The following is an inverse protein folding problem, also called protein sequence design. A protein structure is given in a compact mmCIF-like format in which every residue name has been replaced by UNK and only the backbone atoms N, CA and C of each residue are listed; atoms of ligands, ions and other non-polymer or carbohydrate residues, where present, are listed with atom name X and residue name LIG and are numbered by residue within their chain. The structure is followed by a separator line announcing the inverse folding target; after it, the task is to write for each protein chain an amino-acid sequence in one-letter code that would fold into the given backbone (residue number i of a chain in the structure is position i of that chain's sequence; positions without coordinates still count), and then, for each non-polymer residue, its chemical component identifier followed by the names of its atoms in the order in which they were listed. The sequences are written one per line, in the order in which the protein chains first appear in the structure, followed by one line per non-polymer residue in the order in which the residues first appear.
data_IF_398077827400
#
_entry.id   IF_398077827400
#
_cell.length_a   1.000
_cell.length_b   1.000
_cell.length_c   1.000
_cell.angle_alpha   90.00
_cell.angle_beta   90.00
_cell.angle_gamma   90.00
#
_symmetry.space_group_name_H-M   'P 1'
#
loop_
_entity.id
_entity.type
_entity.pdbx_description
1 polymer ?
#
# COMPACT_ATOMS: atom_id res chain seq x y z
N UNK A 1 -21.81 40.70 -17.94
CA UNK A 1 -20.40 40.40 -18.29
C UNK A 1 -20.39 38.74 -18.05
N UNK A 2 -21.06 37.52 -18.24
CA UNK A 2 -21.37 35.56 -17.62
C UNK A 2 -19.92 35.84 -16.62
N UNK A 3 -20.13 35.74 -15.11
CA UNK A 3 -19.14 35.19 -14.44
C UNK A 3 -19.20 33.90 -14.43
N UNK A 4 -18.13 33.20 -15.04
CA UNK A 4 -17.73 31.80 -15.70
C UNK A 4 -17.82 30.59 -14.45
N UNK A 5 -18.94 30.36 -13.53
CA UNK A 5 -18.62 29.76 -12.48
C UNK A 5 -17.69 28.93 -12.65
N UNK A 6 -17.18 29.06 -11.31
CA UNK A 6 -15.36 28.47 -11.15
C UNK A 6 -15.67 27.14 -10.54
N UNK A 7 -16.13 25.82 -11.31
CA UNK A 7 -16.05 25.03 -10.88
C UNK A 7 -15.90 24.97 -8.98
N UNK A 8 -16.75 24.34 -8.90
CA UNK A 8 -16.70 24.02 -6.74
C UNK A 8 -15.35 22.93 -6.23
N UNK A 9 -14.76 22.27 -7.43
CA UNK A 9 -14.55 21.63 -7.12
C UNK A 9 -12.66 22.35 -7.65
N UNK A 10 -11.93 22.15 -6.39
CA UNK A 10 -10.67 22.83 -6.78
C UNK A 10 -9.66 21.55 -7.27
N UNK A 11 -8.77 21.67 -7.57
CA UNK A 11 -7.54 20.50 -8.28
C UNK A 11 -7.77 19.65 -7.73
N UNK A 12 -8.00 18.23 -8.38
CA UNK A 12 -8.38 17.06 -7.31
C UNK A 12 -6.74 16.42 -6.74
N UNK A 13 -6.49 15.77 -5.52
CA UNK A 13 -5.51 15.51 -4.86
C UNK A 13 -4.77 14.24 -6.20
N UNK A 14 -3.73 15.15 -6.39
CA UNK A 14 -2.48 14.10 -7.38
C UNK A 14 -2.45 12.15 -6.32
N UNK A 15 -3.08 12.05 -6.70
CA UNK A 15 -2.18 10.39 -5.84
C UNK A 15 -1.60 9.73 -7.20
N UNK A 16 -0.02 9.94 -6.92
CA UNK A 16 1.05 9.96 -7.33
C UNK A 16 1.30 8.32 -6.91
N UNK A 17 1.16 7.15 -7.75
CA UNK A 17 1.53 5.78 -7.71
C UNK A 17 2.62 5.66 -8.54
N UNK A 18 3.72 4.83 -7.72
CA UNK A 18 4.87 4.48 -8.15
C UNK A 18 4.91 2.81 -8.21
N UNK A 19 5.18 2.28 -9.59
CA UNK A 19 5.40 0.71 -9.61
C UNK A 19 6.66 0.43 -9.61
N UNK A 20 6.68 -0.35 -8.55
CA UNK A 20 8.43 -0.97 -8.36
C UNK A 20 8.40 -2.67 -8.74
N UNK A 21 9.27 -2.82 -8.97
CA UNK A 21 9.84 -4.37 -9.58
C UNK A 21 10.70 -4.73 -8.71
N UNK A 22 10.53 -6.03 -8.17
CA UNK A 22 11.87 -6.41 -7.53
C UNK A 22 11.61 -8.03 -7.81
N UNK A 23 13.05 -8.63 -7.64
CA UNK A 23 13.24 -10.05 -7.50
C UNK A 23 12.71 -10.52 -6.01
N UNK A 24 11.66 -11.57 -5.71
CA UNK A 24 11.00 -12.11 -4.36
C UNK A 24 11.50 -13.41 -4.76
N UNK A 25 12.69 -13.59 -3.76
CA UNK A 25 12.56 -15.09 -3.62
C UNK A 25 11.38 -15.93 -3.42
N UNK A 26 11.74 -17.45 -3.60
CA UNK A 26 10.50 -18.26 -3.73
C UNK A 26 9.67 -18.67 -1.96
N UNK A 27 10.81 -18.54 -1.57
CA UNK A 27 10.38 -19.25 0.02
C UNK A 27 9.21 -17.74 0.70
N UNK A 28 10.00 -16.14 0.28
CA UNK A 28 9.21 -15.67 0.33
C UNK A 28 7.73 -15.10 0.05
N UNK A 29 7.81 -15.75 -1.43
CA UNK A 29 6.21 -15.82 -2.10
C UNK A 29 5.84 -16.19 -1.27
N UNK A 30 5.80 -17.57 -1.04
CA UNK A 30 4.80 -19.23 -0.21
C UNK A 30 4.65 -18.58 1.19
N UNK A 31 5.55 -17.81 2.14
CA UNK A 31 5.31 -16.69 3.27
C UNK A 31 4.09 -15.80 3.20
N UNK A 32 4.47 -15.03 1.95
CA UNK A 32 3.16 -13.72 1.77
C UNK A 32 1.87 -14.61 1.57
N UNK A 33 1.93 -15.51 0.57
CA UNK A 33 0.70 -16.46 0.27
C UNK A 33 -0.24 -17.24 1.21
N UNK A 34 0.52 -17.48 2.39
CA UNK A 34 -0.04 -18.26 3.41
C UNK A 34 -0.38 -17.00 4.28
N UNK A 35 0.40 -16.13 4.69
CA UNK A 35 -0.15 -15.02 5.63
C UNK A 35 -1.40 -14.27 4.75
N UNK A 36 -1.37 -13.85 3.05
CA UNK A 36 -2.69 -13.70 2.89
C UNK A 36 -3.88 -14.32 3.24
N UNK A 37 -3.72 -15.97 3.02
CA UNK A 37 -4.44 -16.77 2.90
C UNK A 37 -5.27 -16.77 4.64
N UNK A 38 -4.19 -17.06 5.93
CA UNK A 38 -4.73 -16.65 6.86
C UNK A 38 -5.57 -15.32 6.98
N UNK A 39 -4.86 -14.28 6.74
CA UNK A 39 -5.79 -13.08 6.63
C UNK A 39 -7.24 -12.85 6.00
N UNK A 40 -7.23 -13.83 5.02
CA UNK A 40 -8.75 -13.90 4.59
C UNK A 40 -9.51 -14.81 5.24
N UNK A 41 -8.70 -15.56 6.12
CA UNK A 41 -10.30 -16.80 7.08
C UNK A 41 -10.68 -15.80 8.33
N UNK A 42 -9.58 -15.02 8.45
CA UNK A 42 -9.89 -14.11 10.19
C UNK A 42 -10.73 -12.67 9.17
N UNK A 43 -10.51 -11.78 8.49
CA UNK A 43 -11.55 -10.93 7.58
C UNK A 43 -12.31 -11.20 6.74
N UNK A 44 -12.17 -12.33 5.91
CA UNK A 44 -13.87 -12.83 5.47
C UNK A 44 -13.51 -12.61 3.70
N UNK A 45 -12.30 -11.97 3.52
CA UNK A 45 -12.15 -11.43 1.97
C UNK A 45 -10.59 -11.73 1.63
N UNK A 46 -10.38 -12.86 0.43
CA UNK A 46 -9.29 -12.93 -0.58
C UNK A 46 -8.87 -12.23 -0.74
N UNK A 47 -7.78 -11.25 -0.46
CA UNK A 47 -6.17 -10.46 -0.52
C UNK A 47 -5.52 -11.07 -1.03
N UNK A 48 -4.96 -10.90 -2.32
CA UNK A 48 -3.75 -11.21 -2.67
C UNK A 48 -2.74 -10.51 -1.91
N UNK A 49 -1.45 -11.59 -1.65
CA UNK A 49 -0.46 -11.16 -0.96
C UNK A 49 0.25 -10.02 -1.52
N UNK A 50 0.01 -9.55 -2.72
CA UNK A 50 0.45 -8.01 -3.80
C UNK A 50 0.12 -7.14 -3.18
N UNK A 51 -1.63 -7.13 -2.39
CA UNK A 51 -2.40 -5.62 -2.37
C UNK A 51 -1.60 -5.59 -0.74
N UNK A 52 -1.26 -6.49 0.00
CA UNK A 52 -0.71 -6.72 1.34
C UNK A 52 1.11 -5.98 1.68
N UNK A 53 1.53 -6.21 0.69
CA UNK A 53 2.75 -5.44 0.98
C UNK A 53 3.19 -4.05 1.29
N UNK A 54 2.70 -3.44 0.48
CA UNK A 54 2.36 -2.26 0.26
C UNK A 54 2.06 -1.66 2.27
N UNK A 55 1.19 -2.48 2.58
CA UNK A 55 0.66 -2.18 4.01
C UNK A 55 2.27 -2.63 5.07
N UNK A 56 2.51 -4.25 4.84
CA UNK A 56 3.23 -4.18 5.55
C UNK A 56 4.73 -3.63 5.52
N UNK A 57 5.05 -3.21 4.66
CA UNK A 57 6.20 -2.06 4.43
C UNK A 57 5.92 -0.88 5.07
N UNK A 58 4.93 -0.47 5.28
CA UNK A 58 4.48 0.78 5.77
C UNK A 58 4.81 0.53 7.28
N UNK A 59 3.81 -0.50 7.64
CA UNK A 59 4.01 -0.54 8.99
C UNK A 59 5.34 -1.18 9.65
N UNK A 60 6.12 -1.93 8.64
CA UNK A 60 7.42 -2.12 8.87
C UNK A 60 8.17 -0.81 9.44
N UNK A 61 8.18 -0.10 8.20
CA UNK A 61 8.86 1.62 8.15
C UNK A 61 8.46 2.38 9.69
N UNK A 62 7.33 2.48 9.61
CA UNK A 62 6.69 3.23 10.95
C UNK A 62 7.16 2.44 12.00
N UNK A 63 7.34 1.45 12.36
CA UNK A 63 7.92 0.55 13.71
C UNK A 63 9.01 0.69 14.20
N UNK A 64 10.15 0.54 13.13
CA UNK A 64 11.33 0.45 12.96
C UNK A 64 11.84 1.88 13.81
N UNK A 65 12.92 1.70 15.16
CA UNK A 65 13.00 3.05 15.69
C UNK A 65 14.12 3.20 15.12
N UNK A 66 14.75 2.57 14.67
CA UNK A 66 16.62 2.62 14.45
C UNK A 66 16.20 3.58 13.03
N UNK A 67 15.17 3.08 12.18
CA UNK A 67 15.17 4.27 10.79
C UNK A 67 14.18 5.35 11.23
N UNK A 68 13.28 5.38 12.33
CA UNK A 68 12.43 6.66 12.50
C UNK A 68 13.94 7.65 13.13
N UNK A 69 14.81 6.99 14.02
CA UNK A 69 15.92 8.16 14.47
C UNK A 69 17.08 8.67 12.97
N UNK A 70 16.83 8.04 12.18
CA UNK A 70 17.73 8.55 11.24
C UNK A 70 16.99 9.62 10.17
N UNK A 71 15.77 9.14 9.71
CA UNK A 71 14.66 9.86 9.19
C UNK A 71 15.11 11.58 9.76
#
# INVERSE_FOLDING_TARGET
MTDLRRLSLGPLPRTESIRLTFVCPAALKQELDRYASQHAQDYGEQVDAAALIPHMLEAFMARDRGFRKAR
#
